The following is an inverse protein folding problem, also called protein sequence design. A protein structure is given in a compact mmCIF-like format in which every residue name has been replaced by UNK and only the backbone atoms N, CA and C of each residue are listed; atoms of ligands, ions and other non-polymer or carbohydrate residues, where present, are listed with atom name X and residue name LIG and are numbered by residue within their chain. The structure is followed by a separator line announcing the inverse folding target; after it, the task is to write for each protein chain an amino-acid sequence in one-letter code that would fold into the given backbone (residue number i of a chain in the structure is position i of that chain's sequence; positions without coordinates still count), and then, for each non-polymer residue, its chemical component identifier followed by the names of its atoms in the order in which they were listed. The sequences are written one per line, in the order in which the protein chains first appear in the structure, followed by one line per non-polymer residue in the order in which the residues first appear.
data_IF_253568324042
#
_entry.id   IF_253568324042
#
_cell.length_a   1.000
_cell.length_b   1.000
_cell.length_c   1.000
_cell.angle_alpha   90.00
_cell.angle_beta   90.00
_cell.angle_gamma   90.00
#
_symmetry.space_group_name_H-M   'P 1'
#
loop_
_entity.id
_entity.type
_entity.pdbx_description
1 polymer ?
#
# COMPACT_ATOMS: atom_id res chain seq x y z
N UNK A 1 -6.26 8.23 -30.09
CA UNK A 1 -4.79 8.09 -29.36
C UNK A 1 -5.03 7.22 -28.75
N UNK A 2 -4.33 6.03 -29.44
CA UNK A 2 -4.04 4.67 -28.74
C UNK A 2 -2.73 4.96 -27.07
N UNK A 3 -4.00 5.48 -26.34
CA UNK A 3 -3.18 5.84 -24.87
C UNK A 3 -2.71 4.28 -24.43
N UNK A 4 -0.95 3.70 -25.00
CA UNK A 4 -0.75 3.20 -25.30
C UNK A 4 0.56 3.66 -23.85
N UNK A 5 0.62 3.16 -22.55
CA UNK A 5 1.24 3.80 -21.35
C UNK A 5 2.60 3.20 -21.29
N UNK A 6 2.65 2.23 -22.36
CA UNK A 6 3.56 1.11 -22.05
C UNK A 6 5.27 1.42 -22.68
N UNK A 7 5.61 2.91 -22.17
CA UNK A 7 6.63 2.96 -23.23
C UNK A 7 8.11 2.21 -22.36
N UNK A 8 8.56 1.22 -23.03
CA UNK A 8 9.57 0.19 -22.24
C UNK A 8 10.71 1.02 -22.43
N UNK A 9 11.15 2.48 -23.10
CA UNK A 9 12.27 3.18 -23.02
C UNK A 9 12.11 4.15 -21.36
N UNK A 10 10.71 4.11 -21.19
CA UNK A 10 10.47 5.47 -20.04
C UNK A 10 10.89 4.56 -18.64
N UNK A 11 10.06 3.36 -19.29
CA UNK A 11 10.21 2.18 -17.90
C UNK A 11 11.61 1.86 -17.46
N UNK A 12 12.65 1.72 -18.72
CA UNK A 12 14.15 1.13 -18.13
C UNK A 12 14.86 2.75 -17.59
N UNK A 13 14.12 3.80 -18.17
CA UNK A 13 15.12 4.84 -18.06
C UNK A 13 14.66 5.56 -16.16
N UNK A 14 13.57 4.75 -15.99
CA UNK A 14 12.80 5.04 -14.25
C UNK A 14 13.47 4.24 -13.39
N UNK A 15 13.51 2.75 -14.18
CA UNK A 15 14.30 1.63 -13.28
C UNK A 15 15.79 1.93 -12.74
N UNK A 16 16.77 2.64 -13.70
CA UNK A 16 17.86 3.06 -13.38
C UNK A 16 18.16 4.21 -12.67
N UNK A 17 16.83 4.76 -12.13
CA UNK A 17 17.04 6.42 -11.36
C UNK A 17 16.20 5.75 -10.36
N UNK A 18 16.15 4.31 -9.59
CA UNK A 18 15.39 4.07 -8.48
C UNK A 18 14.29 4.34 -8.29
N UNK A 19 13.48 4.58 -9.48
CA UNK A 19 12.30 5.85 -8.93
C UNK A 19 11.19 4.02 -9.38
N UNK A 20 10.47 4.76 -8.36
CA UNK A 20 9.18 3.50 -7.63
C UNK A 20 7.99 4.09 -7.64
N UNK A 21 7.03 3.46 -8.66
CA UNK A 21 5.44 4.01 -8.38
C UNK A 21 4.88 4.28 -10.05
N UNK A 22 5.49 3.75 -10.77
CA UNK A 22 5.08 4.51 -12.48
C UNK A 22 4.35 3.10 -12.59
N UNK A 23 3.16 2.97 -12.80
CA UNK A 23 2.23 2.13 -12.97
C UNK A 23 2.01 1.55 -14.20
N UNK A 24 2.27 0.86 -14.63
CA UNK A 24 2.78 0.00 -16.15
C UNK A 24 1.75 -0.53 -16.86
N UNK A 25 0.94 -1.51 -16.21
CA UNK A 25 -0.40 -1.48 -16.79
C UNK A 25 -1.23 -2.62 -15.88
N UNK A 26 -2.84 -1.97 -16.45
CA UNK A 26 -3.97 -3.16 -16.59
C UNK A 26 -4.51 -3.20 -15.25
N UNK A 27 -6.01 -3.40 -15.40
CA UNK A 27 -6.53 -3.94 -13.95
C UNK A 27 -6.73 -5.34 -13.52
N UNK A 28 -5.24 -5.78 -13.36
CA UNK A 28 -5.02 -7.30 -12.46
C UNK A 28 -5.58 -6.77 -11.21
N UNK A 29 -6.71 -7.72 -11.28
CA UNK A 29 -7.34 -8.11 -10.24
C UNK A 29 -6.88 -8.81 -9.33
N UNK A 30 -5.94 -8.49 -8.50
CA UNK A 30 -4.99 -8.89 -7.26
C UNK A 30 -5.71 -9.30 -6.40
N UNK A 31 -6.25 -10.16 -6.45
CA UNK A 31 -7.46 -11.20 -5.57
C UNK A 31 -6.37 -11.95 -4.38
N UNK A 32 -4.98 -11.81 -4.69
CA UNK A 32 -3.91 -13.06 -4.18
C UNK A 32 -3.61 -12.63 -2.61
N UNK A 33 -4.65 -11.90 -1.78
CA UNK A 33 -4.82 -11.51 -0.27
C UNK A 33 -3.89 -10.22 -0.15
N UNK A 34 -4.47 -9.31 -0.50
CA UNK A 34 -3.41 -7.99 -0.94
C UNK A 34 -2.03 -7.74 -0.69
N UNK A 35 -1.49 -8.67 -0.80
CA UNK A 35 -0.16 -8.63 -1.13
C UNK A 35 0.53 -7.31 -1.69
N UNK A 36 1.80 -6.71 -1.22
CA UNK A 36 2.35 -5.63 -1.89
C UNK A 36 2.96 -6.26 -3.56
N UNK A 37 2.89 -5.74 -4.63
CA UNK A 37 3.47 -5.94 -5.51
C UNK A 37 4.77 -6.63 -5.97
N UNK A 38 4.98 -7.73 -6.11
CA UNK A 38 6.47 -8.51 -6.45
C UNK A 38 7.62 -7.14 -7.31
N UNK A 39 6.15 -7.48 -8.45
CA UNK A 39 7.35 -5.91 -9.28
C UNK A 39 6.98 -4.75 -8.94
N UNK A 40 8.12 -4.09 -8.26
CA UNK A 40 7.26 -2.45 -7.89
C UNK A 40 7.03 -1.64 -9.12
N UNK A 41 7.87 -2.16 -10.31
CA UNK A 41 7.18 -1.41 -11.48
C UNK A 41 6.29 -1.68 -12.19
N UNK A 42 5.54 -3.11 -12.06
CA UNK A 42 4.33 -3.72 -12.31
C UNK A 42 3.02 -3.75 -11.60
N UNK A 43 2.99 -2.64 -10.74
CA UNK A 43 1.74 -2.39 -10.05
C UNK A 43 0.89 -2.11 -10.64
N UNK A 44 -0.42 -2.96 -9.86
CA UNK A 44 -2.13 -2.07 -11.00
C UNK A 44 -3.18 -1.83 -9.15
N UNK A 45 -3.89 -1.10 -9.58
CA UNK A 45 -5.45 -1.13 -8.68
C UNK A 45 -6.08 -2.68 -8.59
N UNK A 46 -5.95 -3.00 -7.23
CA UNK A 46 -6.87 -4.07 -6.73
C UNK A 46 -8.69 -3.69 -7.24
N UNK A 47 -9.16 -2.75 -7.05
CA UNK A 47 -10.95 -2.47 -6.93
C UNK A 47 -10.94 -1.30 -8.23
N UNK A 48 -12.21 -1.23 -9.02
CA UNK A 48 -12.25 -0.67 -10.06
C UNK A 48 -13.53 0.22 -9.67
N UNK A 49 -15.01 0.72 -10.28
CA UNK A 49 -15.88 1.05 -10.56
C UNK A 49 -16.89 0.40 -10.50
N UNK A 50 -16.41 -1.14 -11.08
CA UNK A 50 -16.98 -2.36 -10.71
C UNK A 50 -17.06 -2.83 -9.71
N UNK A 51 -16.44 -3.15 -8.68
CA UNK A 51 -15.95 -3.91 -7.61
C UNK A 51 -15.38 -3.41 -6.49
N UNK A 52 -15.22 -2.01 -6.15
CA UNK A 52 -14.87 -1.09 -5.15
C UNK A 52 -15.52 -1.10 -3.95
N UNK A 53 -16.61 -1.46 -4.01
CA UNK A 53 -17.81 -2.57 -2.52
C UNK A 53 -17.58 -3.49 -2.26
N UNK A 54 -17.27 -4.35 -2.66
CA UNK A 54 -16.85 -5.84 -2.79
C UNK A 54 -15.23 -6.08 -2.09
N UNK A 55 -14.53 -5.38 -2.74
CA UNK A 55 -13.01 -5.69 -2.64
C UNK A 55 -12.64 -4.67 -1.04
N UNK A 56 -13.34 -3.59 -0.83
CA UNK A 56 -13.51 -2.96 0.42
C UNK A 56 -13.67 -3.73 1.04
N UNK A 57 -14.74 -4.16 1.50
CA UNK A 57 -15.08 -5.24 2.23
C UNK A 57 -14.61 -6.42 2.82
N UNK A 58 -13.81 -6.93 1.60
CA UNK A 58 -13.27 -8.38 1.83
C UNK A 58 -11.66 -7.95 2.28
N UNK A 59 -11.01 -6.81 2.18
CA UNK A 59 -10.10 -6.01 2.94
C UNK A 59 -10.21 -5.91 3.93
N UNK A 60 -11.32 -5.34 4.39
CA UNK A 60 -11.63 -5.07 5.97
C UNK A 60 -12.00 -6.48 6.74
N UNK A 61 -12.17 -7.14 5.92
CA UNK A 61 -12.79 -8.67 6.51
C UNK A 61 -11.24 -9.49 6.87
N UNK A 62 -10.08 -9.19 5.67
CA UNK A 62 -9.16 -9.81 5.81
C UNK A 62 -8.42 -10.09 6.89
N UNK A 63 -7.58 -11.12 7.40
CA UNK A 63 -6.96 -11.57 8.58
C UNK A 63 -5.75 -10.51 8.73
N UNK A 64 -5.77 -10.10 10.05
CA UNK A 64 -4.12 -9.44 10.21
C UNK A 64 -3.26 -10.31 10.63
N UNK A 65 -2.35 -10.95 9.74
CA UNK A 65 -1.31 -11.56 9.83
C UNK A 65 0.10 -10.86 10.24
N UNK A 66 -0.41 -9.77 10.68
CA UNK A 66 0.85 -8.96 11.03
C UNK A 66 1.78 -8.30 9.37
N UNK A 67 1.26 -9.08 8.46
CA UNK A 67 1.74 -8.72 6.96
C UNK A 67 1.76 -6.91 6.76
N UNK A 68 2.19 -6.30 6.18
CA UNK A 68 2.32 -5.24 5.35
C UNK A 68 0.93 -5.69 4.10
N UNK A 69 -0.56 -4.93 4.30
CA UNK A 69 -1.46 -4.90 3.27
C UNK A 69 -1.95 -3.78 2.14
N UNK A 70 -1.54 -3.98 0.88
CA UNK A 70 -1.85 -3.48 -0.22
C UNK A 70 -3.34 -3.45 -1.05
N UNK A 71 -4.18 -2.53 -1.02
CA UNK A 71 -5.19 -2.06 -0.89
C UNK A 71 -5.10 -0.73 -2.03
N UNK A 72 -5.38 -0.89 -3.34
CA UNK A 72 -5.29 0.32 -4.33
C UNK A 72 -6.93 0.47 -5.21
N UNK A 73 -7.33 0.93 -5.08
CA UNK A 73 -8.18 1.41 -6.11
C UNK A 73 -7.91 2.56 -7.69
N UNK A 74 -8.37 2.44 -8.74
CA UNK A 74 -8.48 3.12 -9.71
C UNK A 74 -9.55 3.58 -10.27
N UNK A 75 -9.70 4.70 -10.08
CA UNK A 75 -10.50 5.59 -10.97
C UNK A 75 -10.14 6.73 -12.04
N UNK A 76 -11.07 6.33 -13.30
CA UNK A 76 -10.82 7.26 -14.14
C UNK A 76 -12.50 8.11 -14.14
N UNK A 77 -12.55 9.45 -14.07
CA UNK A 77 -13.84 10.04 -14.21
C UNK A 77 -14.99 9.95 -14.76
N UNK A 78 -14.28 8.98 -16.58
CA UNK A 78 -15.36 9.23 -17.23
C UNK A 78 -16.24 7.54 -16.86
N UNK A 79 -15.52 6.50 -16.50
CA UNK A 79 -15.67 5.50 -16.30
C UNK A 79 -16.31 5.25 -14.75
N UNK A 80 -17.17 6.14 -14.25
CA UNK A 80 -17.98 6.27 -13.22
C UNK A 80 -19.14 6.94 -13.85
N UNK A 81 -18.90 8.43 -14.80
CA UNK A 81 -20.28 9.28 -15.54
C UNK A 81 -20.68 7.95 -16.43
N UNK A 82 -20.11 7.59 -17.07
CA UNK A 82 -20.56 6.61 -17.97
C UNK A 82 -21.38 5.42 -17.94
N UNK A 83 -21.18 4.87 -16.35
CA UNK A 83 -21.48 3.91 -15.78
C UNK A 83 -22.79 4.22 -15.17
N UNK A 84 -22.75 5.22 -14.60
CA UNK A 84 -23.84 6.49 -13.79
C UNK A 84 -23.79 5.97 -12.49
N UNK A 85 -22.21 5.74 -12.09
CA UNK A 85 -21.84 4.68 -10.55
C UNK A 85 -21.38 6.08 -9.55
N UNK A 86 -21.13 7.31 -9.80
CA UNK A 86 -20.63 8.05 -8.75
C UNK A 86 -20.99 8.22 -7.22
N UNK A 87 -22.41 7.55 -6.85
CA UNK A 87 -22.65 6.76 -6.13
C UNK A 87 -22.12 6.00 -5.38
N UNK A 88 -21.46 4.91 -5.96
CA UNK A 88 -20.65 3.95 -5.85
C UNK A 88 -19.17 4.42 -4.89
N UNK A 89 -18.68 5.67 -5.42
CA UNK A 89 -17.96 5.97 -4.64
C UNK A 89 -17.68 6.84 -3.79
N UNK A 90 -18.99 7.76 -3.66
CA UNK A 90 -19.39 8.33 -2.46
C UNK A 90 -19.97 6.96 -1.25
N UNK A 91 -20.43 6.00 -1.73
CA UNK A 91 -21.06 5.10 -0.38
C UNK A 91 -20.12 4.61 0.19
N UNK A 92 -18.38 4.46 -1.26
CA UNK A 92 -17.16 3.77 -0.41
C UNK A 92 -16.58 4.21 0.27
N UNK A 93 -16.67 5.92 0.27
CA UNK A 93 -15.93 7.18 0.86
C UNK A 93 -16.27 7.05 2.17
N UNK A 94 -18.06 6.92 2.46
CA UNK A 94 -18.81 7.12 3.59
C UNK A 94 -18.51 5.92 4.47
N UNK A 95 -18.24 4.50 3.66
CA UNK A 95 -18.19 3.05 4.64
C UNK A 95 -16.44 3.16 5.24
N UNK A 96 -16.11 3.64 4.30
CA UNK A 96 -14.10 3.59 4.47
C UNK A 96 -13.53 4.89 5.22
N UNK A 97 -13.90 6.13 4.67
CA UNK A 97 -13.20 7.29 4.94
C UNK A 97 -12.98 7.76 6.27
N UNK A 98 -12.35 8.18 6.84
CA UNK A 98 -12.21 8.77 8.39
C UNK A 98 -12.47 7.88 9.58
N UNK A 99 -11.46 6.63 8.79
CA UNK A 99 -11.53 5.59 10.09
C UNK A 99 -9.67 5.39 10.10
N UNK A 100 -9.03 6.61 10.40
CA UNK A 100 -7.59 6.34 10.85
C UNK A 100 -7.21 5.35 11.59
N UNK A 101 -7.47 5.13 12.46
CA UNK A 101 -7.27 3.82 13.36
C UNK A 101 -7.42 2.75 13.00
N UNK A 102 -8.23 2.43 12.10
CA UNK A 102 -8.15 1.13 11.20
C UNK A 102 -7.31 1.24 10.38
N UNK A 103 -7.56 1.85 9.32
CA UNK A 103 -6.63 2.38 8.31
C UNK A 103 -5.85 3.24 7.86
N UNK A 104 -4.51 3.03 7.40
CA UNK A 104 -3.83 4.14 6.73
C UNK A 104 -3.68 4.51 5.08
N UNK A 105 -4.14 5.80 5.35
CA UNK A 105 -4.77 6.59 3.58
C UNK A 105 -3.17 6.85 3.57
N UNK A 106 -2.38 6.65 2.19
CA UNK A 106 -1.31 7.30 2.02
C UNK A 106 -1.58 6.98 0.45
N UNK A 107 -0.76 7.61 -0.49
CA UNK A 107 -0.46 7.67 -2.01
C UNK A 107 0.09 6.14 -1.76
N UNK A 108 0.44 5.84 -3.45
CA UNK A 108 1.53 4.77 -3.62
C UNK A 108 2.50 4.51 -2.85
N UNK A 109 2.96 5.37 -3.88
CA UNK A 109 5.02 5.99 -2.81
C UNK A 109 4.94 5.91 -1.83
N UNK A 110 3.82 6.39 -0.45
CA UNK A 110 4.40 5.99 0.45
C UNK A 110 4.32 5.14 1.11
N UNK A 111 3.89 4.11 0.64
CA UNK A 111 3.77 3.26 1.25
C UNK A 111 4.38 1.98 0.57
N UNK A 112 5.24 2.48 -0.84
CA UNK A 112 6.39 1.84 -0.94
C UNK A 112 7.79 2.24 -0.23
N UNK A 113 7.97 3.21 0.52
CA UNK A 113 9.04 3.61 0.66
C UNK A 113 8.57 3.28 2.51
N UNK A 114 7.26 2.94 2.94
CA UNK A 114 7.34 2.19 3.77
C UNK A 114 7.92 1.06 3.84
N UNK A 115 7.41 0.22 2.80
CA UNK A 115 8.17 -0.93 2.23
C UNK A 115 9.63 -0.93 2.44
N UNK A 116 10.39 -0.14 1.96
CA UNK A 116 11.62 -0.23 2.00
C UNK A 116 12.37 -0.07 3.35
N UNK A 117 11.63 1.01 4.02
CA UNK A 117 11.71 1.28 5.64
C UNK A 117 11.72 0.02 6.28
N UNK A 118 10.69 -0.72 6.39
CA UNK A 118 10.77 -2.13 7.07
C UNK A 118 12.15 -2.71 6.94
N UNK A 119 12.52 -3.32 5.01
CA UNK A 119 13.80 -3.85 5.29
C UNK A 119 14.78 -3.10 5.46
N UNK A 120 15.31 -1.97 6.03
CA UNK A 120 16.37 -1.57 6.73
C UNK A 120 16.16 -1.42 7.85
N UNK A 121 15.21 -2.28 8.98
CA UNK A 121 15.53 -2.60 9.71
C UNK A 121 16.22 -3.13 10.64
N UNK A 122 17.25 -2.68 11.29
CA UNK A 122 18.44 -3.80 11.98
C UNK A 122 17.88 -4.30 12.90
N UNK A 123 17.43 -5.83 13.14
CA UNK A 123 16.82 -6.39 14.41
C UNK A 123 18.23 -7.11 15.20
N UNK A 124 18.63 -6.63 16.53
CA UNK A 124 19.29 -6.84 17.45
C UNK A 124 18.85 -7.79 18.06
N UNK A 125 19.81 -8.64 19.70
CA UNK A 125 19.49 -9.13 20.33
C UNK A 125 18.71 -8.19 21.71
N UNK A 126 18.55 -7.51 22.24
CA UNK A 126 18.25 -6.10 22.56
C UNK A 126 17.17 -5.14 22.09
N UNK A 127 16.77 -5.36 20.93
CA UNK A 127 15.87 -4.17 20.30
C UNK A 127 15.84 -4.03 18.60
N UNK A 128 15.61 -3.36 18.20
CA UNK A 128 15.68 -3.02 16.67
C UNK A 128 15.74 -1.32 16.37
N UNK A 129 16.42 -0.89 15.71
CA UNK A 129 17.31 0.24 14.96
C UNK A 129 16.27 0.55 13.59
N UNK A 130 15.69 1.28 13.53
CA UNK A 130 14.99 2.02 11.94
C UNK A 130 16.11 3.03 11.57
N UNK A 131 16.82 2.96 11.08
CA UNK A 131 17.97 3.95 10.38
C UNK A 131 17.23 4.64 9.13
N UNK A 132 16.09 4.46 8.54
CA UNK A 132 15.10 4.86 7.56
C UNK A 132 15.15 6.52 8.16
N UNK A 133 14.43 7.40 7.33
CA UNK A 133 13.04 8.69 7.16
C UNK A 133 12.37 8.04 7.47
N UNK A 134 11.74 7.19 7.37
CA UNK A 134 10.20 6.89 7.47
C UNK A 134 9.91 6.54 9.08
N UNK A 135 8.93 7.02 9.71
CA UNK A 135 8.46 6.60 10.69
C UNK A 135 7.47 5.21 10.90
N UNK A 136 7.94 3.77 11.58
CA UNK A 136 7.29 2.40 11.64
C UNK A 136 6.17 2.65 12.41
N UNK A 137 5.15 1.66 11.76
CA UNK A 137 4.46 1.32 12.77
C UNK A 137 4.56 -0.44 13.15
N UNK A 138 4.93 -0.71 14.38
CA UNK A 138 5.53 -2.46 14.46
C UNK A 138 4.50 -3.38 15.49
N UNK A 139 4.37 -4.26 15.21
CA UNK A 139 4.30 -4.76 16.72
C UNK A 139 5.17 -5.68 17.31
N UNK A 140 5.62 -5.68 18.09
CA UNK A 140 6.22 -6.24 19.02
C UNK A 140 5.70 -6.95 20.17
N UNK A 141 6.21 -8.25 20.20
CA UNK A 141 5.34 -9.05 21.40
C UNK A 141 3.95 -8.99 21.67
N UNK A 142 3.42 -9.00 20.53
CA UNK A 142 1.76 -8.26 20.60
C UNK A 142 1.36 -7.10 20.73
N UNK A 143 2.42 -6.06 21.37
CA UNK A 143 2.61 -4.14 21.58
C UNK A 143 2.66 -3.78 20.32
N UNK A 144 1.81 -2.91 20.09
CA UNK A 144 1.94 -1.36 19.09
C UNK A 144 3.26 -0.88 19.55
N UNK A 145 4.08 -0.72 18.29
CA UNK A 145 5.32 0.59 18.73
C UNK A 145 5.28 1.05 17.50
N UNK A 146 5.48 2.76 17.64
CA UNK A 146 5.56 3.55 16.60
C UNK A 146 7.13 3.56 16.97
N UNK A 147 8.38 3.32 15.47
CA UNK A 147 9.63 2.94 15.94
C UNK A 147 10.31 4.25 14.82
N UNK A 148 10.36 5.22 15.56
CA UNK A 148 10.38 6.49 14.38
C UNK A 148 11.45 6.57 13.68
N UNK A 149 11.95 7.44 12.41
CA UNK A 149 12.90 7.82 11.85
C UNK A 149 14.18 7.97 12.83
N UNK A 150 15.39 7.48 12.56
CA UNK A 150 16.54 6.99 12.37
C UNK A 150 16.48 6.62 14.35
N UNK A 151 15.59 6.45 15.15
CA UNK A 151 15.43 5.38 15.98
C UNK A 151 15.88 4.06 16.39
N UNK A 152 15.26 4.14 17.82
CA UNK A 152 15.86 2.67 18.31
C UNK A 152 14.68 2.29 19.19
N UNK A 153 13.99 0.97 19.33
CA UNK A 153 13.00 0.24 20.36
C UNK A 153 14.13 -0.65 20.97
N UNK A 154 14.35 -0.91 22.25
CA UNK A 154 15.03 -1.59 23.07
C UNK A 154 13.75 -2.56 23.76
N UNK A 155 13.74 -3.77 23.55
CA UNK A 155 13.16 -5.00 24.34
C UNK A 155 13.07 -4.70 25.85
N UNK A 156 11.75 -5.05 26.16
CA UNK A 156 11.93 -5.03 27.74
C UNK A 156 12.54 -6.38 27.99
N UNK A 157 13.32 -5.80 29.19
CA UNK A 157 14.47 -6.79 30.53
C UNK A 157 13.53 -7.69 30.46
N UNK A 158 13.32 -9.29 30.14
CA UNK A 158 12.81 -9.87 31.07
C UNK A 158 12.12 -10.98 29.86
N UNK A 159 13.24 -11.46 28.96
CA UNK A 159 12.45 -12.41 28.14
C UNK A 159 13.75 -13.47 28.08
#
# INVERSE_FOLDING_TARGET
PDGNQKSERLKKYLEKRGYYGVRITGCVKDTTGFAFPADRMAWSYNANYENLTEIGRLYEEYPDDGGLKFFCFGVHSHDFENAGKWNVLVDFAAAYGNRPETFYYAPVGELFDYQDAVGMLKIKEDGIENPSKVDLFLKVDGVRVTLRAGKSYRFPKGH
#
